data_IF_780431345454
#
_entry.id   IF_780431345454
#
_cell.length_a   1.000
_cell.length_b   1.000
_cell.length_c   1.000
_cell.angle_alpha   90.00
_cell.angle_beta   90.00
_cell.angle_gamma   90.00
#
_symmetry.space_group_name_H-M   'P 1'
#
loop_
_entity.id
_entity.type
_entity.pdbx_description
1 polymer ?
#
# COMPACT_ATOMS: atom_id res chain seq x y z
N UNK A 1 -16.27 7.52 -10.94
CA UNK A 1 -15.99 7.57 -9.40
C UNK A 1 -16.15 5.98 -8.75
N UNK A 2 -17.78 5.58 -8.83
CA UNK A 2 -18.04 3.70 -8.24
C UNK A 2 -17.15 3.07 -8.96
N UNK A 3 -16.73 2.82 -10.04
CA UNK A 3 -16.32 1.68 -10.77
C UNK A 3 -14.46 1.63 -9.98
N UNK A 4 -14.06 3.08 -9.58
CA UNK A 4 -12.64 2.76 -9.12
C UNK A 4 -12.77 2.34 -7.91
N UNK A 5 -14.25 2.22 -6.89
CA UNK A 5 -14.21 2.14 -6.14
C UNK A 5 -14.28 0.55 -5.73
N UNK A 6 -15.49 0.43 -6.46
CA UNK A 6 -15.76 -1.05 -7.02
C UNK A 6 -14.57 -2.19 -6.63
N UNK A 7 -13.51 -1.44 -7.47
CA UNK A 7 -12.33 -2.14 -7.80
C UNK A 7 -11.16 -2.21 -6.77
N UNK A 8 -11.19 -1.34 -5.80
CA UNK A 8 -10.01 -1.03 -5.03
C UNK A 8 -10.81 -0.94 -3.50
N UNK A 9 -11.75 -0.56 -3.51
CA UNK A 9 -12.57 -0.52 -2.08
C UNK A 9 -11.99 0.99 -1.25
N UNK A 10 -11.12 1.83 -1.90
CA UNK A 10 -10.45 2.67 -1.20
C UNK A 10 -11.13 4.00 -1.52
N UNK A 11 -11.64 5.13 -0.34
CA UNK A 11 -12.24 5.88 -0.85
C UNK A 11 -11.27 7.11 -1.42
N UNK A 12 -12.01 7.94 -2.40
CA UNK A 12 -11.60 8.82 -3.62
C UNK A 12 -10.68 10.02 -2.55
N UNK A 13 -9.62 10.38 -2.98
CA UNK A 13 -9.42 11.65 -2.05
C UNK A 13 -8.03 12.17 -3.54
N UNK A 14 -8.13 13.12 -3.52
CA UNK A 14 -6.96 13.76 -5.05
C UNK A 14 -5.62 13.70 -4.27
N UNK A 15 -5.18 13.08 -3.08
CA UNK A 15 -3.79 12.72 -2.93
C UNK A 15 -3.58 11.41 -3.29
N UNK A 16 -4.50 10.25 -3.63
CA UNK A 16 -3.85 8.86 -4.02
C UNK A 16 -3.06 8.82 -5.42
N UNK A 17 -2.09 7.86 -5.19
CA UNK A 17 -1.14 7.43 -6.49
C UNK A 17 -1.81 7.99 -7.63
N UNK A 18 -3.21 7.33 -7.74
CA UNK A 18 -3.81 6.84 -9.19
C UNK A 18 -4.18 8.20 -9.50
N UNK A 19 -4.53 9.56 -8.74
CA UNK A 19 -4.61 10.53 -10.15
C UNK A 19 -3.46 11.56 -9.83
N UNK A 20 -2.48 11.60 -8.95
CA UNK A 20 -1.17 11.46 -9.02
C UNK A 20 -0.74 11.45 -9.98
N UNK A 21 -0.47 10.47 -10.63
CA UNK A 21 0.05 9.57 -11.99
C UNK A 21 -0.62 10.02 -13.11
N UNK A 22 -2.14 10.28 -12.75
CA UNK A 22 -2.90 10.55 -13.97
C UNK A 22 -2.34 12.03 -14.55
N UNK A 23 -1.84 12.62 -12.78
CA UNK A 23 -1.70 14.48 -13.48
C UNK A 23 -0.34 14.05 -13.92
N UNK A 24 0.84 13.44 -13.61
CA UNK A 24 1.77 13.62 -14.43
C UNK A 24 2.00 12.93 -15.51
N UNK A 25 1.44 12.24 -15.83
CA UNK A 25 1.19 11.46 -17.27
C UNK A 25 0.80 12.66 -18.38
N UNK A 26 -0.74 13.43 -17.89
CA UNK A 26 -1.36 14.66 -18.70
C UNK A 26 -0.12 15.50 -18.53
N UNK A 27 0.44 15.88 -17.75
CA UNK A 27 1.32 16.95 -17.68
C UNK A 27 3.08 16.58 -18.67
N UNK A 28 2.92 15.38 -18.80
CA UNK A 28 4.30 14.91 -19.76
C UNK A 28 5.46 15.16 -19.12
N UNK A 29 5.27 14.63 -17.53
CA UNK A 29 6.64 14.36 -16.47
C UNK A 29 7.16 13.83 -16.55
N UNK A 30 8.09 14.46 -17.30
CA UNK A 30 9.86 13.84 -17.74
C UNK A 30 10.18 12.98 -16.77
N UNK A 31 9.98 12.78 -15.65
CA UNK A 31 10.55 11.60 -14.32
C UNK A 31 10.00 10.62 -14.59
N UNK A 32 8.38 10.81 -14.89
CA UNK A 32 7.88 9.32 -15.22
C UNK A 32 7.76 9.16 -16.22
N UNK A 33 8.10 9.33 -17.49
CA UNK A 33 8.39 9.38 -18.77
C UNK A 33 9.52 8.43 -18.74
N UNK A 34 10.58 8.98 -18.30
CA UNK A 34 11.86 8.09 -17.50
C UNK A 34 11.94 6.83 -17.05
N UNK A 35 10.81 6.62 -16.08
CA UNK A 35 11.06 5.91 -15.13
C UNK A 35 10.88 4.33 -15.80
N UNK A 36 11.62 3.41 -15.05
CA UNK A 36 11.47 2.27 -15.40
C UNK A 36 11.14 1.35 -14.37
N UNK A 37 11.08 2.07 -13.06
CA UNK A 37 10.08 1.39 -11.98
C UNK A 37 9.39 2.83 -11.36
N UNK A 38 8.72 2.08 -10.49
CA UNK A 38 7.99 3.58 -9.34
C UNK A 38 7.78 2.67 -8.18
N UNK A 39 8.49 3.18 -7.26
CA UNK A 39 8.27 2.71 -5.96
C UNK A 39 7.54 3.93 -4.60
N UNK A 40 6.98 3.07 -4.09
CA UNK A 40 6.45 4.24 -2.75
C UNK A 40 7.71 4.14 -1.34
N UNK A 41 6.94 5.04 -0.52
CA UNK A 41 7.99 5.40 0.18
C UNK A 41 9.25 4.45 0.68
N UNK A 42 8.25 3.84 1.53
CA UNK A 42 8.68 2.71 2.53
C UNK A 42 9.28 1.98 1.44
N UNK A 43 8.59 1.34 0.35
CA UNK A 43 9.28 0.47 -0.69
C UNK A 43 10.93 1.12 -1.07
N UNK A 44 10.98 2.36 -1.45
CA UNK A 44 12.22 3.21 -1.72
C UNK A 44 13.22 3.14 -0.41
N UNK A 45 12.79 3.10 0.33
CA UNK A 45 13.93 2.54 1.90
C UNK A 45 14.06 1.46 1.42
N UNK A 46 13.11 0.36 1.80
CA UNK A 46 13.64 -0.91 1.57
C UNK A 46 14.59 -1.50 0.22
N UNK A 47 14.17 -0.63 -0.71
CA UNK A 47 15.69 -0.47 -2.13
C UNK A 47 16.50 0.21 -1.31
N UNK A 48 16.89 1.18 -0.96
CA UNK A 48 18.43 1.74 -0.66
C UNK A 48 19.01 1.05 0.65
N UNK A 49 18.09 0.12 1.46
CA UNK A 49 18.77 -1.12 2.24
C UNK A 49 19.42 -2.28 1.52
N UNK A 50 18.49 -2.71 0.51
CA UNK A 50 18.69 -3.64 0.07
C UNK A 50 19.46 -4.38 -1.23
N UNK A 51 18.72 -3.25 -2.16
CA UNK A 51 18.84 -3.18 -3.62
C UNK A 51 18.02 -3.13 -4.39
N UNK A 52 17.17 -4.38 -3.57
CA UNK A 52 16.04 -4.98 -4.41
C UNK A 52 14.60 -4.23 -4.55
N UNK A 53 13.71 -4.26 -5.56
CA UNK A 53 12.85 -3.43 -6.02
C UNK A 53 11.42 -4.38 -5.51
N UNK A 54 10.95 -3.78 -4.73
CA UNK A 54 9.28 -4.62 -4.35
C UNK A 54 7.70 -3.39 -4.31
N UNK A 55 7.50 -4.00 -4.07
CA UNK A 55 5.99 -3.62 -3.78
C UNK A 55 5.27 -3.75 -3.11
N UNK A 56 5.29 -3.40 -1.74
CA UNK A 56 4.59 -3.90 -0.40
C UNK A 56 3.11 -3.70 -0.47
N UNK A 57 2.02 -4.85 0.24
CA UNK A 57 1.16 -4.58 -0.20
C UNK A 57 -0.03 -3.33 0.38
N UNK A 58 0.53 -3.03 1.60
CA UNK A 58 -0.53 -2.55 2.43
C UNK A 58 -0.27 -1.12 2.04
N UNK A 59 1.04 -0.47 1.84
CA UNK A 59 1.06 0.77 1.22
C UNK A 59 0.83 1.02 -0.42
N UNK A 60 1.04 -0.08 -1.25
CA UNK A 60 0.11 -0.37 -2.50
C UNK A 60 -1.48 -0.34 -2.14
N UNK A 61 -2.28 -0.85 -1.51
CA UNK A 61 -3.79 -0.72 -1.31
C UNK A 61 -4.15 0.82 -1.28
N UNK A 62 -3.61 1.59 -0.89
CA UNK A 62 -4.16 2.83 -0.62
C UNK A 62 -3.78 3.99 -2.04
N UNK A 63 -2.93 3.33 -2.68
CA UNK A 63 -2.57 3.75 -3.68
C UNK A 63 -4.06 3.93 -4.78
N UNK A 64 -5.09 3.26 -4.51
CA UNK A 64 -6.07 3.25 -5.56
C UNK A 64 -5.68 2.25 -7.25
N UNK A 65 -4.61 1.73 -6.86
CA UNK A 65 -4.02 0.89 -7.80
C UNK A 65 -4.19 -0.46 -7.79
N UNK A 66 -4.59 -0.60 -5.98
CA UNK A 66 -4.72 -2.31 -6.04
C UNK A 66 -6.02 -3.04 -5.79
N UNK A 67 -6.67 -3.78 -6.88
CA UNK A 67 -7.82 -4.58 -6.41
C UNK A 67 -7.96 -5.52 -5.36
N UNK A 68 -8.97 -4.56 -4.59
CA UNK A 68 -9.14 -5.24 -2.66
C UNK A 68 -9.84 -6.73 -2.84
N UNK A 69 -10.25 -7.72 -3.85
CA UNK A 69 -10.56 -8.99 -3.79
C UNK A 69 -9.21 -9.64 -4.16
N UNK A 70 -8.53 -9.71 -5.34
CA UNK A 70 -7.24 -9.96 -5.80
C UNK A 70 -5.78 -9.71 -4.97
N UNK A 71 -5.85 -8.61 -4.38
CA UNK A 71 -5.05 -8.32 -3.69
C UNK A 71 -3.66 -7.79 -4.38
N UNK A 72 -4.04 -7.95 -6.09
CA UNK A 72 -3.18 -7.65 -6.49
C UNK A 72 -3.09 -6.12 -8.03
N UNK A 73 -2.33 -5.92 -7.98
CA UNK A 73 -1.77 -4.52 -9.08
C UNK A 73 -3.44 -4.59 -9.74
N UNK A 74 -4.01 -3.80 -10.10
CA UNK A 74 -5.41 -3.73 -10.93
C UNK A 74 -4.73 -3.15 -12.65
N UNK A 75 -4.71 -4.09 -13.65
CA UNK A 75 -4.52 -4.14 -14.31
C UNK A 75 -4.61 -3.03 -15.46
N UNK A 76 -6.57 -2.60 -15.07
CA UNK A 76 -7.34 -1.56 -16.08
C UNK A 76 -7.04 -0.36 -15.53
N UNK A 77 -6.81 -0.01 -14.17
CA UNK A 77 -5.88 1.05 -13.37
C UNK A 77 -4.81 1.73 -14.08
N UNK A 78 -4.03 0.80 -13.52
CA UNK A 78 -2.51 0.80 -14.43
C UNK A 78 -2.80 1.07 -16.13
N UNK A 79 -3.12 0.51 -16.62
CA UNK A 79 -3.57 0.98 -18.24
C UNK A 79 -4.33 2.30 -18.12
N UNK A 80 -5.05 2.81 -17.30
CA UNK A 80 -5.59 4.06 -17.73
C UNK A 80 -4.64 5.23 -17.37
N UNK A 81 -3.27 5.35 -16.57
CA UNK A 81 -2.36 6.52 -16.01
C UNK A 81 -1.32 5.80 -17.44
N UNK A 82 -1.18 4.92 -18.19
CA UNK A 82 -0.28 4.66 -19.28
C UNK A 82 1.17 3.56 -18.54
N UNK A 83 0.52 2.66 -17.59
CA UNK A 83 1.37 1.93 -16.89
C UNK A 83 1.35 0.76 -16.91
N UNK A 84 1.78 -0.25 -16.21
CA UNK A 84 1.75 -1.87 -16.13
C UNK A 84 2.06 -2.13 -14.97
N UNK A 85 1.55 -3.48 -14.86
CA UNK A 85 3.03 -3.88 -13.14
C UNK A 85 4.34 -3.82 -13.69
N UNK A 86 4.93 -4.18 -14.82
CA UNK A 86 6.07 -4.04 -14.90
C UNK A 86 6.89 -2.79 -14.48
N UNK A 87 6.26 -1.84 -14.60
CA UNK A 87 6.69 -0.68 -13.51
C UNK A 87 6.54 -0.47 -12.17
N UNK A 88 6.30 -1.54 -11.55
CA UNK A 88 6.47 -1.63 -10.02
C UNK A 88 7.86 -3.16 -9.76
N UNK A 89 7.59 -2.99 -8.58
CA UNK A 89 8.74 -4.15 -8.06
C UNK A 89 7.92 -5.08 -7.98
N UNK A 90 8.37 -5.78 -6.99
CA UNK A 90 8.37 -7.38 -6.75
C UNK A 90 6.91 -7.10 -5.88
N UNK A 91 6.33 -7.54 -5.76
CA UNK A 91 5.02 -7.48 -4.67
C UNK A 91 4.78 -8.49 -3.59
N UNK A 92 5.28 -8.09 -2.38
CA UNK A 92 5.41 -8.15 -1.21
C UNK A 92 4.69 -8.60 -0.30
N UNK A 93 4.52 -8.91 0.60
CA UNK A 93 3.27 -9.14 1.47
C UNK A 93 4.08 -8.98 3.34
N UNK A 94 3.35 -7.85 3.99
CA UNK A 94 3.85 -8.29 5.43
C UNK A 94 4.84 -9.34 6.20
N UNK A 95 6.02 -9.62 6.71
CA UNK A 95 6.83 -10.84 6.57
C UNK A 95 7.29 -11.43 5.63
N UNK A 96 7.07 -10.91 4.21
CA UNK A 96 8.20 -11.33 3.72
C UNK A 96 9.57 -10.83 3.58
N UNK A 97 10.28 -11.91 2.97
CA UNK A 97 11.62 -11.15 3.25
C UNK A 97 12.00 -10.25 1.86
N UNK A 98 12.35 -9.11 1.53
CA UNK A 98 12.75 -8.26 0.27
C UNK A 98 13.89 -9.02 0.09
N UNK A 99 15.29 -8.65 1.19
CA UNK A 99 16.34 -8.40 0.76
C UNK A 99 17.16 -9.14 1.81
N UNK A 100 18.74 -8.70 1.91
CA UNK A 100 19.63 -8.53 2.76
C UNK A 100 19.98 -7.43 2.64
N UNK A 101 20.87 -6.77 3.15
CA UNK A 101 21.50 -5.52 3.22
C UNK A 101 22.86 -5.49 2.41
N UNK A 102 22.67 -4.48 1.70
CA UNK A 102 23.76 -4.40 0.67
C UNK A 102 25.08 -4.50 1.27
N UNK A 103 26.20 -4.84 0.53
CA UNK A 103 27.66 -4.30 1.46
C UNK A 103 27.90 -3.10 1.45
N UNK A 104 27.29 -2.22 1.00
CA UNK A 104 27.41 -0.77 1.51
C UNK A 104 27.30 -0.43 3.30
N UNK A 105 25.79 -0.83 3.11
CA UNK A 105 25.23 -0.67 3.93
C UNK A 105 26.23 -1.38 5.01
N UNK A 106 26.40 -2.51 5.10
CA UNK A 106 27.06 -3.61 5.75
C UNK A 106 28.09 -2.88 6.42
N UNK A 107 28.91 -2.26 5.69
CA UNK A 107 30.02 -1.82 5.65
C UNK A 107 29.84 -0.43 6.94
N UNK A 108 28.92 0.96 6.45
CA UNK A 108 28.46 1.58 7.15
C UNK A 108 28.22 1.52 8.44
N UNK A 109 27.60 0.06 8.77
CA UNK A 109 26.58 -0.05 9.79
C UNK A 109 27.38 -1.21 10.58
N UNK A 110 28.26 -1.62 10.08
CA UNK A 110 29.33 -2.87 11.10
C UNK A 110 27.95 -4.03 10.92
N UNK A 111 27.47 -4.11 10.32
CA UNK A 111 26.61 -5.15 10.41
C UNK A 111 26.47 -6.47 9.48
N UNK A 112 26.28 -7.64 9.28
CA UNK A 112 26.19 -8.76 8.13
C UNK A 112 25.08 -8.83 7.78
N UNK A 113 25.50 -9.47 6.42
CA UNK A 113 24.21 -9.71 5.64
C UNK A 113 23.24 -10.08 6.42
N UNK A 114 22.01 -9.19 6.85
CA UNK A 114 21.11 -9.38 7.94
C UNK A 114 20.07 -9.26 6.60
N UNK A 115 18.43 -10.11 6.87
CA UNK A 115 17.56 -9.86 6.26
C UNK A 115 16.76 -8.99 6.32
N UNK A 116 16.54 -8.00 5.57
CA UNK A 116 15.19 -6.81 5.65
C UNK A 116 14.03 -7.80 5.33
N UNK A 117 13.12 -7.33 6.29
CA UNK A 117 11.83 -8.13 5.86
C UNK A 117 10.46 -7.07 5.91
N UNK A 118 10.13 -7.32 4.83
CA UNK A 118 8.56 -6.64 4.77
C UNK A 118 7.59 -6.18 5.97
N UNK A 119 6.93 -4.74 6.33
CA UNK A 119 6.57 -4.56 7.67
C UNK A 119 5.08 -4.21 6.61
N UNK A 120 4.05 -4.03 7.38
CA UNK A 120 2.99 -3.16 6.97
C UNK A 120 3.66 -1.63 6.31
N UNK A 121 3.92 -1.60 5.23
CA UNK A 121 4.04 -0.06 4.91
C UNK A 121 3.51 1.31 4.82
N UNK A 122 2.23 0.70 5.16
CA UNK A 122 1.81 1.79 5.27
C UNK A 122 1.58 1.56 6.97
N UNK A 123 1.77 2.99 7.42
CA UNK A 123 1.94 3.43 9.06
C UNK A 123 0.85 2.97 10.13
N UNK A 124 -0.16 3.00 9.58
CA UNK A 124 -1.65 2.90 10.16
C UNK A 124 -1.77 0.83 10.44
N UNK A 125 -1.37 0.19 9.14
CA UNK A 125 -1.23 -1.04 8.86
C UNK A 125 -0.39 -1.52 9.96
N UNK A 126 0.19 -1.09 10.59
CA UNK A 126 1.90 -1.24 11.47
C UNK A 126 1.25 -1.17 13.05
N UNK A 127 0.26 0.33 13.09
CA UNK A 127 0.05 0.29 14.19
C UNK A 127 -1.48 -0.62 14.78
N UNK A 128 -1.99 -0.91 13.67
CA UNK A 128 -3.09 -2.05 13.88
C UNK A 128 -2.75 -3.23 13.75
N UNK A 129 -1.72 -3.48 13.56
CA UNK A 129 -0.69 -4.57 14.00
C UNK A 129 -0.35 -4.62 15.56
N UNK A 130 -0.13 -3.77 15.72
CA UNK A 130 0.28 -4.00 17.32
C UNK A 130 -0.89 -3.69 18.35
N UNK A 131 -1.65 -3.46 18.03
CA UNK A 131 -2.99 -3.30 18.88
C UNK A 131 -3.29 -4.68 19.86
N UNK A 132 -2.79 -4.25 21.16
CA UNK A 132 -2.87 -5.69 21.76
C UNK A 132 -4.66 -5.97 22.64
N UNK A 133 -5.07 -6.49 21.16
CA UNK A 133 -6.64 -7.13 21.16
C UNK A 133 -6.41 -8.80 21.73
N UNK A 134 -7.88 -9.02 22.65
CA UNK A 134 -7.25 -10.23 22.75
C UNK A 134 -8.12 -10.99 21.91
N UNK A 135 -8.96 -10.74 20.85
CA UNK A 135 -9.50 -11.76 19.92
C UNK A 135 -9.66 -10.71 18.45
N UNK A 136 -10.17 -11.71 17.67
CA UNK A 136 -10.69 -10.55 15.88
C UNK A 136 -11.22 -9.64 16.38
N UNK A 137 -12.63 -9.97 17.55
CA UNK A 137 -13.80 -8.91 17.41
C UNK A 137 -13.10 -7.45 18.10
N UNK A 138 -12.28 -6.83 17.64
CA UNK A 138 -12.09 -5.31 18.27
C UNK A 138 -12.55 -4.34 17.41
N UNK A 139 -12.35 -2.94 17.84
CA UNK A 139 -12.19 -1.82 16.64
C UNK A 139 -10.90 -0.94 17.34
N UNK A 140 -10.22 -0.03 16.43
CA UNK A 140 -9.57 0.21 17.14
C UNK A 140 -9.49 1.70 16.32
N UNK A 141 -9.10 2.81 17.32
CA UNK A 141 -9.09 3.83 16.86
C UNK A 141 -7.28 4.31 16.82
N UNK A 142 -7.17 5.12 15.73
CA UNK A 142 -6.08 4.89 14.82
C UNK A 142 -5.80 6.66 15.12
N UNK A 143 -5.61 7.23 16.22
CA UNK A 143 -5.97 9.11 16.22
C UNK A 143 -4.06 9.74 15.88
N UNK A 144 -3.57 10.09 15.09
CA UNK A 144 -2.69 10.95 14.71
C UNK A 144 -3.19 12.43 14.01
N UNK A 145 -2.62 12.52 12.91
CA UNK A 145 -2.84 13.80 11.82
C UNK A 145 -4.06 13.28 11.00
N UNK A 146 -4.58 11.77 11.09
CA UNK A 146 -6.19 11.53 10.59
C UNK A 146 -6.42 11.02 12.44
N UNK A 147 -7.57 10.65 12.44
CA UNK A 147 -8.85 9.96 13.09
C UNK A 147 -9.36 9.11 12.58
N UNK A 148 -8.73 7.75 12.51
CA UNK A 148 -9.36 6.61 11.84
C UNK A 148 -9.82 5.49 12.66
N UNK A 149 -10.85 5.01 12.44
CA UNK A 149 -11.97 4.31 13.02
C UNK A 149 -11.88 3.10 11.77
N UNK A 150 -11.71 1.71 12.48
CA UNK A 150 -12.22 0.78 11.85
C UNK A 150 -11.80 -0.40 12.47
N UNK A 151 -12.19 -1.32 11.99
CA UNK A 151 -12.04 -2.99 12.42
C UNK A 151 -11.12 -4.02 10.82
N UNK A 152 -10.90 -4.94 11.24
CA UNK A 152 -10.43 -5.92 10.75
C UNK A 152 -11.44 -7.09 10.36
N UNK A 153 -10.99 -7.18 9.00
CA UNK A 153 -12.44 -8.19 7.81
C UNK A 153 -11.45 -9.19 7.60
N UNK A 154 -11.72 -10.12 6.91
CA UNK A 154 -11.36 -11.57 6.46
C UNK A 154 -11.24 -10.89 4.79
N UNK A 155 -12.64 -10.23 4.47
CA UNK A 155 -12.38 -10.01 2.98
C UNK A 155 -13.41 -8.52 2.84
N UNK A 156 -12.72 -7.51 1.67
CA UNK A 156 -13.56 -6.77 1.55
C UNK A 156 -14.84 -6.51 1.70
N UNK A 157 -15.27 -4.59 1.82
CA UNK A 157 -16.47 -4.60 2.43
C UNK A 157 -17.34 -3.55 0.89
N UNK A 158 -17.29 -3.84 -0.14
CA UNK A 158 -17.78 -2.97 -1.10
C UNK A 158 -18.83 -3.05 -1.84
N UNK A 159 -19.56 -1.87 -1.06
CA UNK A 159 -21.13 -1.91 -1.59
C UNK A 159 -21.05 0.08 -1.78
N UNK A 160 -22.56 -0.06 -2.57
CA UNK A 160 -22.94 1.26 -2.70
C UNK A 160 -23.25 2.54 -1.26
N UNK A 161 -23.52 1.89 0.31
CA UNK A 161 -23.74 2.22 1.06
C UNK A 161 -21.93 2.16 1.93
N UNK A 162 -21.04 1.39 1.58
CA UNK A 162 -19.76 2.16 2.16
C UNK A 162 -19.24 3.04 1.50
N UNK A 163 -19.38 2.85 -0.13
CA UNK A 163 -19.04 4.12 -0.99
C UNK A 163 -19.68 5.55 -0.43
N UNK A 164 -20.88 5.62 -0.08
CA UNK A 164 -21.26 6.51 0.03
C UNK A 164 -20.61 7.62 1.48
N UNK A 165 -20.94 6.28 2.56
CA UNK A 165 -20.24 6.33 3.47
C UNK A 165 -18.86 7.23 4.09
N UNK A 166 -18.15 6.98 2.95
CA UNK A 166 -16.41 6.95 2.56
C UNK A 166 -15.71 6.16 3.74
N UNK A 167 -16.08 4.72 3.54
CA UNK A 167 -15.27 3.78 4.20
C UNK A 167 -14.52 3.53 3.71
N UNK A 168 -13.06 2.81 3.43
CA UNK A 168 -12.06 2.76 2.50
C UNK A 168 -11.63 0.67 3.51
N UNK A 169 -11.27 0.03 2.18
CA UNK A 169 -10.85 -1.03 2.66
C UNK A 169 -9.48 -1.44 2.01
N UNK A 170 -8.62 -0.88 3.14
CA UNK A 170 -6.96 -0.82 3.23
C UNK A 170 -6.40 -2.59 3.80
N UNK A 171 -5.18 -2.84 2.61
CA UNK A 171 -4.54 -4.29 3.13
C UNK A 171 -4.10 -4.04 4.46
N UNK A 172 -4.33 -5.54 5.31
CA UNK A 172 -3.66 -5.41 6.53
C UNK A 172 -2.61 -6.23 6.69
N UNK A 173 -2.48 -6.97 7.95
CA UNK A 173 -1.43 -7.64 7.83
C UNK A 173 -2.05 -9.25 8.46
N UNK A 174 -1.35 -10.39 7.87
CA UNK A 174 -1.75 -11.88 8.06
C UNK A 174 -3.05 -11.81 7.05
N UNK A 175 -3.09 -11.40 6.32
CA UNK A 175 -4.22 -11.24 5.39
C UNK A 175 -5.58 -10.91 5.47
N UNK A 176 -5.79 -9.89 6.39
CA UNK A 176 -7.38 -9.35 6.95
C UNK A 176 -6.68 -7.64 5.80
N UNK A 177 -7.91 -7.33 5.74
CA UNK A 177 -8.32 -6.55 5.43
C UNK A 177 -8.62 -4.91 6.58
N UNK A 178 -8.30 -3.87 6.38
CA UNK A 178 -8.42 -2.83 7.58
C UNK A 178 -10.02 -1.99 6.53
N UNK A 179 -11.26 -2.25 7.35
CA UNK A 179 -12.40 -1.70 6.82
C UNK A 179 -12.67 -0.26 8.13
N UNK A 180 -12.13 0.84 7.53
CA UNK A 180 -12.12 2.07 7.57
C UNK A 180 -12.52 3.39 7.74
N UNK A 181 -12.28 4.02 8.77
CA UNK A 181 -13.23 5.43 8.04
C UNK A 181 -12.55 6.85 9.38
N UNK A 182 -12.01 7.85 8.15
CA UNK A 182 -11.78 9.08 9.42
C UNK A 182 -12.49 9.89 9.79
N UNK A 183 -12.72 10.07 10.77
CA UNK A 183 -14.00 11.16 11.66
C UNK A 183 -13.16 11.87 11.99
#
# INVERSE_FOLDING_TARGET
RSEVYGKTGIQIMNFNSLFQLDTLRRNHDSALEAADKILFMPDALSYMLTGEMVTEYTIASTAQLVNAQTRRLESELLKAVGLSEKNFGRFVFPGEKVGVLTEEVQKITGLGAIPVIAVAGHDTGSAVAAVPALDRNFAYLSSGTWSLMGVETDAPVINAEMEALNFTNEGGVEGTIRLLKNI
#
